data_IF_387205838919
#
_entry.id   IF_387205838919
#
_cell.length_a   1.000
_cell.length_b   1.000
_cell.length_c   1.000
_cell.angle_alpha   90.00
_cell.angle_beta   90.00
_cell.angle_gamma   90.00
#
_symmetry.space_group_name_H-M   'P 1'
#
loop_
_entity.id
_entity.type
_entity.pdbx_description
1 polymer ?
#
# COMPACT_ATOMS: atom_id res chain seq x y z
N UNK A 1 2.04 -32.54 -0.70
CA UNK A 1 1.01 -32.11 0.28
C UNK A 1 -0.34 -33.13 -0.77
N UNK A 2 -1.37 -33.24 -0.23
CA UNK A 2 -2.48 -34.45 -0.74
C UNK A 2 -3.52 -32.45 -1.32
N UNK A 3 -4.11 -32.65 -2.14
CA UNK A 3 -4.84 -31.46 -2.86
C UNK A 3 -6.13 -31.70 -1.81
N UNK A 4 -6.84 -30.52 -1.76
CA UNK A 4 -7.80 -30.02 -0.66
C UNK A 4 -9.19 -30.82 -1.64
N UNK A 5 -10.44 -31.38 -0.70
CA UNK A 5 -11.25 -32.02 -1.18
C UNK A 5 -12.46 -30.84 -2.04
N UNK A 6 -13.37 -31.38 -2.93
CA UNK A 6 -14.08 -30.12 -3.38
C UNK A 6 -15.02 -29.65 -2.26
N UNK A 7 -15.24 -30.10 -1.00
CA UNK A 7 -16.39 -29.88 0.13
C UNK A 7 -15.06 -28.36 0.85
N UNK A 8 -13.77 -29.22 1.04
CA UNK A 8 -12.91 -28.29 1.59
C UNK A 8 -12.59 -26.86 0.62
N UNK A 9 -12.34 -26.66 -0.18
CA UNK A 9 -12.40 -25.57 -1.29
C UNK A 9 -13.40 -24.91 -1.36
N UNK A 10 -14.67 -25.42 -0.95
CA UNK A 10 -16.14 -24.52 -1.17
C UNK A 10 -16.34 -24.25 0.54
N UNK A 11 -16.19 -24.87 0.98
CA UNK A 11 -15.92 -24.46 2.93
C UNK A 11 -14.91 -22.93 2.80
N UNK A 12 -13.90 -23.16 2.30
CA UNK A 12 -12.91 -22.52 2.39
C UNK A 12 -13.37 -20.55 1.48
N UNK A 13 -13.84 -21.24 0.32
CA UNK A 13 -14.04 -20.13 -0.81
C UNK A 13 -15.47 -19.35 -0.14
N UNK A 14 -16.42 -20.14 0.96
CA UNK A 14 -17.83 -19.35 1.51
C UNK A 14 -17.18 -18.65 2.73
N UNK A 15 -16.05 -19.30 3.26
CA UNK A 15 -15.07 -18.77 4.43
C UNK A 15 -14.63 -17.54 3.75
N UNK A 16 -13.65 -17.26 3.08
CA UNK A 16 -13.22 -16.19 2.60
C UNK A 16 -14.37 -15.15 1.45
N UNK A 17 -15.07 -15.21 1.53
CA UNK A 17 -16.45 -14.06 1.22
C UNK A 17 -16.96 -13.79 2.62
N UNK A 18 -17.45 -14.70 3.37
CA UNK A 18 -18.04 -14.26 4.69
C UNK A 18 -16.95 -13.30 5.22
N UNK A 19 -15.84 -13.60 5.23
CA UNK A 19 -14.42 -12.95 6.01
C UNK A 19 -14.16 -11.45 5.36
N UNK A 20 -14.92 -11.38 4.24
CA UNK A 20 -14.68 -10.08 3.37
C UNK A 20 -15.20 -9.28 4.26
N UNK A 21 -16.28 -9.29 4.94
CA UNK A 21 -17.51 -8.72 5.43
C UNK A 21 -16.88 -8.07 7.26
N UNK A 22 -15.86 -8.99 8.09
CA UNK A 22 -15.53 -9.68 9.21
C UNK A 22 -14.76 -8.02 9.74
N UNK A 23 -15.01 -7.59 10.49
CA UNK A 23 -13.82 -6.35 10.43
C UNK A 23 -12.78 -7.45 11.83
N UNK A 24 -11.45 -7.19 11.76
CA UNK A 24 -10.44 -7.26 12.83
C UNK A 24 -11.06 -8.03 14.39
N UNK A 25 -11.91 -7.41 14.88
CA UNK A 25 -13.14 -7.83 15.75
C UNK A 25 -13.89 -8.99 16.13
N UNK A 26 -14.22 -9.42 14.24
CA UNK A 26 -15.36 -10.74 14.58
C UNK A 26 -16.84 -10.23 14.06
N UNK A 27 -16.42 -9.01 13.76
CA UNK A 27 -18.03 -8.17 13.35
C UNK A 27 -18.33 -8.14 12.03
N UNK A 28 -19.26 -8.82 11.92
CA UNK A 28 -19.82 -9.11 9.97
C UNK A 28 -20.32 -7.96 10.03
N UNK A 29 -19.84 -7.18 8.51
CA UNK A 29 -20.62 -6.18 7.99
C UNK A 29 -21.71 -6.84 6.97
N UNK A 30 -21.70 -8.08 6.46
CA UNK A 30 -22.86 -9.00 6.18
C UNK A 30 -23.78 -9.42 6.27
N UNK A 31 -24.35 -8.95 7.51
CA UNK A 31 -25.49 -8.78 8.23
C UNK A 31 -25.89 -10.22 8.75
N UNK A 32 -27.06 -10.72 9.28
CA UNK A 32 -27.96 -12.16 9.39
C UNK A 32 -26.95 -13.26 9.21
N UNK A 33 -26.91 -13.35 7.51
CA UNK A 33 -27.03 -14.72 6.55
C UNK A 33 -25.18 -14.92 7.34
N UNK A 34 -24.26 -13.83 7.09
CA UNK A 34 -23.10 -13.97 7.11
C UNK A 34 -22.94 -14.80 8.68
N UNK A 35 -23.64 -13.99 10.06
CA UNK A 35 -23.75 -14.86 11.31
C UNK A 35 -24.25 -15.93 11.01
N UNK A 36 -25.45 -16.13 10.67
CA UNK A 36 -25.81 -17.64 10.65
C UNK A 36 -25.05 -19.04 9.72
N UNK A 37 -24.06 -18.14 8.55
CA UNK A 37 -24.05 -19.58 8.16
C UNK A 37 -22.03 -19.59 8.95
N UNK A 38 -21.55 -18.84 9.57
CA UNK A 38 -20.61 -19.02 10.66
C UNK A 38 -21.00 -19.68 11.88
N UNK A 39 -22.31 -19.73 12.45
CA UNK A 39 -22.50 -20.40 13.27
C UNK A 39 -22.74 -21.87 13.14
N UNK A 40 -23.52 -22.46 11.89
CA UNK A 40 -23.66 -23.72 11.30
C UNK A 40 -22.13 -24.06 10.58
N UNK A 41 -21.20 -23.16 10.86
CA UNK A 41 -20.15 -23.68 10.51
C UNK A 41 -19.16 -24.14 11.58
N UNK A 42 -19.64 -23.68 12.72
CA UNK A 42 -18.71 -23.53 14.24
C UNK A 42 -19.33 -25.06 15.25
N UNK A 43 -21.05 -25.08 14.86
CA UNK A 43 -21.80 -25.99 15.04
C UNK A 43 -21.42 -27.77 14.69
N UNK A 44 -20.74 -27.67 13.34
CA UNK A 44 -20.64 -28.86 12.61
C UNK A 44 -19.30 -29.14 12.51
N UNK A 45 -18.68 -28.03 13.13
CA UNK A 45 -16.80 -28.32 13.19
C UNK A 45 -16.36 -27.30 14.22
N UNK A 46 -16.46 -27.35 15.96
CA UNK A 46 -15.74 -27.12 16.94
C UNK A 46 -14.41 -26.32 16.87
N UNK A 47 -14.47 -25.33 16.44
CA UNK A 47 -13.12 -24.29 16.59
C UNK A 47 -12.95 -24.12 14.93
N UNK A 48 -13.66 -23.96 14.15
CA UNK A 48 -13.44 -23.63 12.74
C UNK A 48 -13.30 -22.42 12.33
N UNK A 49 -14.27 -21.59 12.76
CA UNK A 49 -14.55 -20.28 12.99
C UNK A 49 -13.10 -19.32 13.64
N UNK A 50 -12.62 -19.61 14.89
CA UNK A 50 -11.60 -19.83 15.32
C UNK A 50 -9.69 -19.75 14.41
N UNK A 51 -10.27 -20.99 14.06
CA UNK A 51 -8.77 -21.08 12.88
C UNK A 51 -9.15 -20.40 11.55
N UNK A 52 -10.32 -19.73 10.97
CA UNK A 52 -10.42 -19.62 10.04
C UNK A 52 -10.05 -17.29 10.05
N UNK A 53 -10.04 -17.37 11.17
CA UNK A 53 -9.80 -15.95 12.02
C UNK A 53 -8.38 -15.42 12.01
N UNK A 54 -7.65 -16.91 12.43
CA UNK A 54 -6.59 -16.35 12.97
C UNK A 54 -5.67 -16.99 11.50
N UNK A 55 -6.00 -17.81 10.58
CA UNK A 55 -5.67 -17.62 9.02
C UNK A 55 -5.92 -16.56 7.97
N UNK A 56 -6.82 -15.69 8.11
CA UNK A 56 -7.60 -14.83 7.81
C UNK A 56 -6.24 -13.35 9.00
N UNK A 57 -5.61 -13.26 9.67
CA UNK A 57 -5.08 -12.06 10.56
C UNK A 57 -4.02 -12.45 9.67
N UNK A 58 -3.44 -13.84 9.22
CA UNK A 58 -2.11 -13.73 8.79
C UNK A 58 -1.66 -13.27 7.54
N UNK A 59 -3.09 -12.51 6.57
CA UNK A 59 -3.16 -12.22 5.31
C UNK A 59 -3.28 -10.60 5.67
N UNK A 60 -3.26 -9.93 6.79
CA UNK A 60 -3.09 -8.86 7.18
C UNK A 60 -1.92 -8.07 7.27
N UNK A 61 -1.37 -7.08 6.57
CA UNK A 61 -0.55 -6.49 6.34
C UNK A 61 0.20 -5.44 7.93
N UNK A 62 0.31 -5.43 8.58
CA UNK A 62 0.87 -4.45 9.84
C UNK A 62 0.38 -3.35 8.91
N UNK A 63 0.20 -1.97 10.04
CA UNK A 63 -0.44 -0.81 9.20
C UNK A 63 0.85 -0.03 10.65
N UNK A 64 1.85 -0.14 11.36
CA UNK A 64 2.55 0.46 11.71
C UNK A 64 3.87 -0.12 12.27
N UNK A 65 5.31 0.04 12.70
CA UNK A 65 6.45 -0.89 13.10
C UNK A 65 6.81 0.71 13.83
N UNK A 66 6.65 -0.42 15.65
CA UNK A 66 7.56 0.79 16.45
C UNK A 66 6.85 2.28 16.17
N UNK A 67 5.65 2.52 16.38
CA UNK A 67 5.10 3.45 16.09
C UNK A 67 4.96 4.37 14.91
N UNK A 68 5.98 3.81 13.91
CA UNK A 68 5.99 4.43 12.18
C UNK A 68 5.13 4.18 11.40
N UNK A 69 4.94 4.66 10.81
CA UNK A 69 3.24 4.15 9.87
C UNK A 69 3.97 3.95 8.40
N UNK A 70 3.47 2.28 7.97
CA UNK A 70 3.81 1.81 6.71
C UNK A 70 3.09 2.19 5.86
N UNK A 71 4.07 2.76 4.21
CA UNK A 71 3.39 2.89 3.38
C UNK A 71 2.63 1.94 2.81
N UNK A 72 1.06 2.52 2.10
CA UNK A 72 0.13 1.26 1.83
C UNK A 72 -0.71 2.08 0.83
N UNK A 73 -0.07 3.09 0.35
CA UNK A 73 -0.59 3.92 -1.12
C UNK A 73 -0.50 3.33 -2.26
N UNK A 74 -1.77 3.13 -2.83
CA UNK A 74 -2.13 3.03 -4.63
C UNK A 74 -1.74 4.27 -5.05
N UNK A 75 -1.16 5.56 -4.34
CA UNK A 75 -0.85 7.10 -5.09
C UNK A 75 0.43 7.40 -4.70
N UNK A 76 0.82 8.60 -5.56
CA UNK A 76 1.92 9.15 -5.56
C UNK A 76 1.65 10.48 -5.34
N UNK A 77 1.18 10.92 -5.19
CA UNK A 77 0.32 12.22 -4.28
C UNK A 77 1.39 13.07 -3.65
N UNK A 78 2.50 14.26 -3.81
CA UNK A 78 2.44 15.35 -2.92
C UNK A 78 1.57 15.63 -1.74
N UNK A 79 2.23 15.77 -0.76
CA UNK A 79 1.65 16.12 0.30
C UNK A 79 1.20 17.55 -0.10
N UNK A 80 0.22 18.33 -0.12
CA UNK A 80 -0.41 19.46 -0.36
C UNK A 80 0.43 20.70 0.35
N UNK A 81 0.85 20.26 1.59
CA UNK A 81 1.38 21.33 1.91
C UNK A 81 2.76 21.20 1.44
N UNK A 82 3.69 20.34 1.35
CA UNK A 82 4.82 20.07 0.54
C UNK A 82 4.81 20.43 -0.81
N UNK A 83 3.95 20.51 -1.73
CA UNK A 83 3.69 20.82 -2.92
C UNK A 83 3.88 22.30 -3.31
N UNK A 84 2.42 22.82 -2.50
CA UNK A 84 2.57 24.26 -2.12
C UNK A 84 3.89 24.92 -1.64
N UNK A 85 4.57 24.47 -1.00
CA UNK A 85 5.56 25.04 -0.33
C UNK A 85 6.87 24.63 -1.39
N UNK A 86 6.87 23.66 -2.35
CA UNK A 86 8.06 23.78 -2.98
C UNK A 86 7.80 24.55 -4.19
N UNK A 87 6.45 24.84 -4.99
CA UNK A 87 6.44 25.70 -5.59
C UNK A 87 6.61 27.41 -5.11
N UNK A 88 6.19 27.48 -4.31
CA UNK A 88 6.57 28.86 -3.64
C UNK A 88 7.97 29.89 -3.44
N UNK A 89 8.95 28.02 -3.48
CA UNK A 89 10.14 28.20 -3.48
C UNK A 89 10.91 28.26 -5.60
N UNK A 90 9.99 27.95 -6.32
CA UNK A 90 11.01 27.77 -7.85
C UNK A 90 11.05 28.97 -8.34
N UNK A 91 11.83 29.66 -8.90
CA UNK A 91 11.99 30.68 -9.76
C UNK A 91 11.58 31.22 -10.60
N UNK A 92 10.61 32.33 -10.96
CA UNK A 92 9.47 32.92 -12.03
C UNK A 92 10.38 33.75 -12.69
N UNK A 93 10.31 33.54 -14.11
CA UNK A 93 9.42 32.90 -14.03
C UNK A 93 9.21 31.18 -14.22
N UNK A 94 8.30 30.76 -14.18
CA UNK A 94 8.31 28.94 -13.63
C UNK A 94 8.40 28.35 -15.40
N UNK A 95 9.64 27.45 -15.56
CA UNK A 95 9.90 27.12 -16.90
C UNK A 95 10.04 25.47 -16.79
N UNK A 96 8.87 25.33 -17.37
CA UNK A 96 9.28 23.56 -18.04
C UNK A 96 10.38 23.50 -18.22
N UNK A 97 10.44 22.07 -17.25
CA UNK A 97 12.29 21.20 -17.49
C UNK A 97 11.84 20.05 -18.74
N UNK A 98 11.34 20.07 -19.10
CA UNK A 98 11.25 19.07 -20.06
C UNK A 98 11.04 19.66 -21.49
N UNK A 99 9.65 20.23 -21.87
CA UNK A 99 9.71 21.16 -22.88
C UNK A 99 10.63 23.05 -23.03
N UNK A 100 11.10 23.17 -21.97
CA UNK A 100 11.46 24.34 -21.81
C UNK A 100 10.50 25.74 -22.10
N UNK A 101 9.68 25.84 -22.07
CA UNK A 101 8.40 26.68 -22.40
C UNK A 101 7.52 27.32 -20.79
N UNK A 102 7.57 28.66 -21.03
CA UNK A 102 6.75 28.84 -19.92
C UNK A 102 6.02 28.30 -19.09
N UNK A 103 5.71 28.24 -17.35
CA UNK A 103 4.59 27.14 -17.01
C UNK A 103 3.85 28.78 -16.48
N UNK A 104 2.35 28.53 -16.94
CA UNK A 104 1.57 29.75 -16.32
C UNK A 104 0.84 28.75 -14.83
N UNK A 105 0.78 29.58 -13.60
CA UNK A 105 0.26 29.70 -12.78
C UNK A 105 -1.56 28.80 -12.51
N UNK A 106 -2.25 29.34 -13.01
CA UNK A 106 -3.44 29.52 -12.98
C UNK A 106 -3.99 28.53 -14.71
N UNK A 107 -3.19 27.83 -15.29
CA UNK A 107 -3.47 27.13 -16.52
C UNK A 107 -4.14 26.10 -16.36
N UNK A 108 -4.98 25.25 -17.33
CA UNK A 108 -5.68 24.26 -17.24
C UNK A 108 -5.26 23.28 -17.98
N UNK A 109 -5.61 21.72 -17.36
CA UNK A 109 -5.09 20.61 -18.65
C UNK A 109 -4.06 20.46 -19.11
N UNK A 110 -3.78 20.12 -20.64
CA UNK A 110 -2.09 19.42 -20.29
C UNK A 110 -1.03 21.32 -20.04
N UNK A 111 -1.78 22.04 -20.32
CA UNK A 111 -0.46 23.14 -20.00
C UNK A 111 -0.59 23.66 -18.12
N UNK A 112 -0.99 22.81 -17.67
CA UNK A 112 -0.98 23.20 -16.49
C UNK A 112 0.16 22.87 -15.59
N UNK A 113 0.30 23.20 -14.09
CA UNK A 113 1.42 23.31 -13.60
C UNK A 113 1.15 21.70 -12.88
N UNK A 114 2.40 21.29 -12.78
CA UNK A 114 3.02 19.80 -12.43
C UNK A 114 4.48 19.44 -11.80
N UNK A 115 4.43 18.91 -10.78
CA UNK A 115 5.99 18.75 -10.17
C UNK A 115 6.27 17.15 -10.80
N UNK A 116 7.29 17.11 -11.82
CA UNK A 116 8.13 16.02 -12.05
C UNK A 116 9.11 16.00 -11.54
N UNK A 117 9.55 14.64 -11.37
CA UNK A 117 11.31 13.79 -10.87
C UNK A 117 11.75 13.72 -12.10
N UNK A 118 12.77 14.33 -11.83
CA UNK A 118 14.06 14.50 -13.02
C UNK A 118 14.27 12.67 -12.94
N UNK A 119 14.69 12.18 -12.21
CA UNK A 119 14.84 10.56 -12.10
C UNK A 119 13.43 9.84 -12.39
N UNK A 120 13.20 8.53 -12.69
CA UNK A 120 11.73 8.13 -12.94
C UNK A 120 11.42 7.15 -11.55
N UNK A 121 10.68 7.24 -10.97
CA UNK A 121 10.00 6.93 -9.94
C UNK A 121 10.44 4.81 -10.16
N UNK A 122 9.94 4.56 -11.05
CA UNK A 122 10.60 3.17 -11.43
C UNK A 122 11.70 2.81 -11.11
N UNK A 123 12.56 3.29 -10.92
CA UNK A 123 14.17 3.82 -10.35
C UNK A 123 14.18 3.83 -8.99
N UNK A 124 13.78 5.32 -8.58
CA UNK A 124 13.60 5.98 -7.55
C UNK A 124 12.92 4.73 -6.13
N UNK A 125 11.99 4.01 -6.67
CA UNK A 125 11.27 2.91 -5.66
C UNK A 125 12.24 2.24 -5.05
N UNK A 126 13.25 1.30 -5.86
CA UNK A 126 13.86 0.51 -5.80
C UNK A 126 15.02 0.96 -4.84
N UNK A 127 15.35 2.19 -4.35
CA UNK A 127 16.47 2.69 -3.28
C UNK A 127 15.80 3.24 -2.04
N UNK A 128 14.41 2.60 -2.03
CA UNK A 128 13.73 3.15 -0.75
C UNK A 128 13.82 1.77 0.12
N UNK A 129 14.39 2.11 1.33
CA UNK A 129 14.39 1.07 2.49
C UNK A 129 13.05 0.27 2.62
N UNK A 130 13.90 -1.33 2.82
CA UNK A 130 12.38 -2.04 3.26
C UNK A 130 13.03 -2.53 4.94
N UNK A 131 11.83 -3.03 5.28
CA UNK A 131 12.25 -3.23 7.18
C UNK A 131 11.11 -4.52 6.62
N UNK A 132 11.95 -5.76 7.10
CA UNK A 132 11.27 -7.06 7.85
C UNK A 132 10.45 -6.89 8.96
N UNK A 133 9.20 -7.01 9.12
CA UNK A 133 8.90 -7.16 10.73
C UNK A 133 7.96 -8.83 10.95
N UNK A 134 7.14 -9.29 11.70
CA UNK A 134 6.53 -9.83 12.27
C UNK A 134 5.39 -9.64 12.81
N UNK A 135 4.07 -9.93 12.08
CA UNK A 135 2.81 -9.80 12.37
C UNK A 135 1.99 -10.45 12.29
N UNK A 136 0.83 -10.85 13.62
CA UNK A 136 0.24 -12.45 12.86
C UNK A 136 0.44 -12.98 12.92
N UNK A 137 2.10 -13.88 13.17
CA UNK A 137 2.68 -15.15 12.95
C UNK A 137 2.66 -14.86 11.58
N UNK A 138 3.03 -13.78 10.53
CA UNK A 138 3.58 -13.68 9.06
C UNK A 138 4.71 -12.52 9.34
N UNK A 139 5.87 -13.21 8.76
CA UNK A 139 6.85 -11.92 8.06
C UNK A 139 6.47 -11.13 6.81
N UNK A 140 6.58 -10.03 6.90
CA UNK A 140 6.18 -8.88 5.98
C UNK A 140 7.10 -8.12 5.30
N UNK A 141 7.99 -7.60 4.38
CA UNK A 141 8.82 -6.87 3.94
C UNK A 141 7.62 -5.73 3.93
N UNK A 142 8.32 -4.11 4.54
CA UNK A 142 7.54 -3.08 4.51
C UNK A 142 8.47 -2.22 4.18
N UNK A 143 7.91 -1.12 3.78
CA UNK A 143 8.19 0.37 3.69
C UNK A 143 7.58 1.43 4.44
N UNK A 144 8.66 2.26 5.17
CA UNK A 144 8.31 3.21 6.01
C UNK A 144 7.23 4.48 5.10
N UNK A 145 6.43 5.08 5.68
CA UNK A 145 5.90 5.93 5.02
C UNK A 145 6.56 7.33 5.19
N UNK A 146 7.62 7.40 5.73
CA UNK A 146 8.93 8.71 5.85
C UNK A 146 9.49 8.33 5.11
N UNK A 147 10.01 6.94 5.03
CA UNK A 147 11.26 6.68 3.67
C UNK A 147 10.83 6.88 2.16
N UNK A 148 9.34 6.49 1.98
CA UNK A 148 8.58 6.60 0.78
C UNK A 148 8.64 8.24 0.42
N UNK A 149 8.38 8.33 1.41
CA UNK A 149 8.33 10.55 1.34
C UNK A 149 9.40 11.20 1.29
N UNK A 150 10.90 10.82 2.25
CA UNK A 150 11.93 11.44 2.02
C UNK A 150 12.12 11.09 -0.06
N UNK A 151 11.79 10.21 -0.34
CA UNK A 151 12.79 9.66 -1.64
C UNK A 151 11.57 10.32 -2.46
N UNK A 152 10.13 10.31 -2.28
CA UNK A 152 9.31 11.23 -3.35
C UNK A 152 9.34 12.46 -3.11
N UNK A 153 9.73 13.52 -2.23
CA UNK A 153 9.32 14.71 -1.87
C UNK A 153 11.19 15.04 -2.01
N UNK A 154 11.96 14.59 -2.25
CA UNK A 154 13.36 14.80 -2.60
C UNK A 154 13.24 16.63 -3.91
N UNK A 155 13.57 17.81 -2.70
CA UNK A 155 13.79 18.90 -3.60
C UNK A 155 14.60 18.57 -4.56
N UNK A 156 15.95 17.76 -4.40
CA UNK A 156 17.07 18.01 -5.45
C UNK A 156 16.33 17.36 -6.97
N UNK A 157 15.66 16.54 -6.51
CA UNK A 157 15.15 15.64 -7.89
C UNK A 157 13.77 16.15 -8.45
N UNK A 158 13.36 17.10 -7.83
CA UNK A 158 12.26 17.81 -8.20
C UNK A 158 12.21 19.12 -9.37
N UNK A 159 11.35 19.32 -10.57
CA UNK A 159 11.41 20.33 -11.20
C UNK A 159 10.17 20.23 -11.51
N UNK A 160 10.09 21.67 -12.16
CA UNK A 160 8.63 22.32 -12.76
C UNK A 160 8.64 21.61 -13.86
N UNK A 161 6.91 21.19 -14.40
CA UNK A 161 6.87 20.99 -15.83
C UNK A 161 4.90 21.15 -16.37
N UNK A 162 4.74 21.13 -17.54
CA UNK A 162 3.11 21.09 -17.54
C UNK A 162 2.90 19.47 -17.43
N UNK A 163 1.19 19.66 -16.65
CA UNK A 163 0.83 18.18 -16.73
C UNK A 163 0.85 17.34 -17.96
N UNK A 164 0.82 17.86 -19.18
CA UNK A 164 1.08 17.57 -20.32
C UNK A 164 2.10 16.41 -21.19
N UNK A 165 3.45 17.09 -20.57
CA UNK A 165 4.60 16.69 -20.88
C UNK A 165 5.41 16.08 -19.52
N UNK A 166 4.81 16.03 -18.48
CA UNK A 166 4.81 15.01 -17.92
C UNK A 166 4.19 13.99 -17.68
N UNK A 167 2.97 13.74 -18.21
CA UNK A 167 1.65 12.68 -18.41
C UNK A 167 2.33 12.17 -19.63
N UNK A 168 3.62 12.36 -20.98
CA UNK A 168 3.95 12.21 -21.86
C UNK A 168 5.20 11.78 -21.83
N UNK A 169 5.61 11.14 -20.61
CA UNK A 169 7.61 10.62 -20.12
C UNK A 169 6.71 9.19 -19.72
N UNK A 170 5.71 8.54 -19.70
CA UNK A 170 5.55 7.57 -19.47
C UNK A 170 6.62 6.07 -19.81
N UNK A 171 6.79 5.76 -18.50
CA UNK A 171 7.21 4.29 -18.77
C UNK A 171 6.03 3.26 -17.82
N UNK A 172 6.01 1.82 -17.57
CA UNK A 172 4.97 1.30 -17.43
C UNK A 172 4.19 1.84 -16.32
N UNK A 173 2.96 1.94 -15.99
CA UNK A 173 2.15 2.46 -14.65
C UNK A 173 2.23 1.69 -14.08
N UNK A 174 2.28 0.21 -14.37
CA UNK A 174 1.46 -1.05 -13.51
C UNK A 174 2.91 -1.19 -12.46
N UNK A 175 3.97 -0.84 -12.57
CA UNK A 175 5.06 -1.05 -11.63
C UNK A 175 4.94 -0.23 -10.41
N UNK A 176 3.39 0.97 -10.58
CA UNK A 176 3.82 2.05 -9.55
C UNK A 176 3.27 1.86 -7.77
N UNK A 177 3.16 0.64 -7.24
CA UNK A 177 2.85 0.33 -5.66
C UNK A 177 3.77 -0.11 -5.22
N UNK A 178 4.62 0.65 -4.11
CA UNK A 178 4.63 0.21 -2.65
C UNK A 178 3.84 -0.30 -1.74
N UNK A 179 3.87 -1.63 -1.95
CA UNK A 179 2.73 -2.27 -1.22
C UNK A 179 3.30 -3.34 -0.07
N UNK A 180 3.23 -3.63 1.45
CA UNK A 180 3.94 -4.45 1.76
C UNK A 180 3.72 -5.69 1.19
N UNK A 181 4.69 -6.55 0.90
CA UNK A 181 4.72 -8.05 0.66
C UNK A 181 5.05 -9.32 1.79
N UNK A 182 4.40 -10.48 1.64
CA UNK A 182 4.36 -11.20 2.35
C UNK A 182 5.56 -12.30 2.00
N UNK A 183 6.40 -12.20 3.15
CA UNK A 183 8.00 -13.17 2.85
C UNK A 183 7.72 -14.56 3.32
N UNK A 184 7.06 -15.12 4.33
CA UNK A 184 6.74 -16.27 4.84
C UNK A 184 6.43 -16.36 6.34
N UNK A 185 5.89 -17.27 6.65
CA UNK A 185 5.62 -17.41 8.12
C UNK A 185 6.43 -17.04 9.02
N UNK A 186 6.13 -16.48 10.13
CA UNK A 186 7.06 -16.01 11.32
C UNK A 186 7.27 -17.35 12.64
N UNK A 187 8.14 -17.84 12.73
CA UNK A 187 8.80 -18.90 14.01
C UNK A 187 8.33 -18.63 14.92
N UNK A 188 7.58 -17.28 15.58
CA UNK A 188 6.86 -17.25 16.81
C UNK A 188 7.80 -17.01 17.85
N UNK A 189 8.39 -17.27 18.98
CA UNK A 189 8.96 -16.72 20.26
C UNK A 189 10.14 -16.75 20.11
N UNK A 190 10.70 -17.51 18.48
CA UNK A 190 12.34 -17.32 18.39
C UNK A 190 12.51 -16.36 17.42
N UNK A 191 11.83 -15.30 16.86
CA UNK A 191 11.65 -14.87 15.95
C UNK A 191 12.12 -13.33 16.58
N UNK A 192 13.41 -13.07 15.46
CA UNK A 192 14.48 -11.73 16.08
C UNK A 192 13.65 -10.41 15.18
N UNK A 193 12.86 -10.33 14.11
CA UNK A 193 12.29 -9.56 13.44
C UNK A 193 11.43 -8.48 14.71
N UNK A 194 11.48 -6.72 13.65
CA UNK A 194 10.13 -5.96 14.85
C UNK A 194 9.13 -6.61 15.20
N UNK A 195 8.36 -6.25 15.67
CA UNK A 195 6.58 -6.41 15.86
C UNK A 195 6.03 -5.33 15.10
N UNK A 196 5.39 -5.77 14.35
CA UNK A 196 4.28 -4.92 14.07
C UNK A 196 3.12 -4.72 14.51
N UNK A 197 2.47 -3.74 15.13
CA UNK A 197 1.11 -2.78 15.64
C UNK A 197 -0.02 -3.73 14.66
#
# INVERSE_FOLDING_TARGET
>A
MPRPSREERQVQRHTEQALKGVDKRGRTRGGAKVAETLKGLEEKQPGAVQKLLEASKKKIAPKSVNGENIYSGSWRGFENTFASQWWDRQPKPWTCYLCKKPIVKGAAGADGPSIEHKVPWARLKTEIRTVDVCCNGTHWSVTLTKDVRAVLQDASNLAPAHKGCNSKKNGPKDSDSIAPQRVGDCPGSSCSMRKGK
#
